data_IF_653219788195
#
_entry.id   IF_653219788195
#
_cell.length_a   1.000
_cell.length_b   1.000
_cell.length_c   1.000
_cell.angle_alpha   90.00
_cell.angle_beta   90.00
_cell.angle_gamma   90.00
#
_symmetry.space_group_name_H-M   'P 1'
#
loop_
_entity.id
_entity.type
_entity.pdbx_description
1 polymer ?
#
# COMPACT_ATOMS: atom_id res chain seq x y z
N UNK A 1 -1.32 3.54 6.59
CA UNK A 1 -1.88 2.42 7.36
C UNK A 1 -2.30 2.48 8.94
N UNK A 2 -3.51 2.15 9.16
CA UNK A 2 -4.04 2.38 10.40
C UNK A 2 -4.39 1.77 11.43
N UNK A 3 -4.02 1.62 12.96
CA UNK A 3 -4.31 0.73 13.83
C UNK A 3 -5.60 1.65 14.59
N UNK A 4 -6.37 0.66 14.50
CA UNK A 4 -7.76 0.96 15.13
C UNK A 4 -8.36 0.07 16.88
N UNK A 5 -8.40 0.87 18.18
CA UNK A 5 -8.82 0.03 19.24
C UNK A 5 -9.90 1.10 20.06
N UNK A 6 -11.09 0.26 20.30
CA UNK A 6 -12.07 0.50 21.03
C UNK A 6 -11.60 0.39 22.77
N UNK A 7 -11.20 1.01 23.78
CA UNK A 7 -12.05 0.75 24.93
C UNK A 7 -12.50 1.39 25.86
N UNK A 8 -13.58 0.42 26.93
CA UNK A 8 -14.52 1.69 27.32
C UNK A 8 -14.27 2.90 28.20
N UNK A 9 -14.95 3.46 28.29
CA UNK A 9 -15.17 4.66 28.99
C UNK A 9 -14.28 5.13 30.38
N UNK A 10 -13.09 5.45 30.31
CA UNK A 10 -12.50 6.83 31.74
C UNK A 10 -12.49 7.93 31.60
N UNK A 11 -12.78 8.98 31.87
CA UNK A 11 -12.72 10.33 31.86
C UNK A 11 -11.20 10.64 32.49
N UNK A 12 -10.68 11.75 31.01
CA UNK A 12 -9.19 11.99 31.92
C UNK A 12 -9.61 13.11 32.47
N UNK A 13 -9.28 13.32 33.44
CA UNK A 13 -8.97 14.70 34.31
C UNK A 13 -7.64 15.50 34.38
N UNK A 14 -7.11 16.30 34.17
CA UNK A 14 -6.11 16.90 33.58
C UNK A 14 -4.62 17.41 34.94
N UNK A 15 -3.82 16.28 34.62
CA UNK A 15 -2.74 16.15 35.74
C UNK A 15 -1.76 17.65 35.69
N UNK A 16 -1.96 18.25 36.77
CA UNK A 16 -1.00 19.73 37.11
C UNK A 16 0.35 19.60 36.83
N UNK A 17 0.26 20.70 36.52
CA UNK A 17 1.41 21.52 35.90
C UNK A 17 3.09 21.54 37.46
N UNK A 18 3.65 20.36 36.71
CA UNK A 18 4.61 20.30 37.67
C UNK A 18 6.22 20.41 37.02
N UNK A 19 6.85 21.42 37.12
CA UNK A 19 8.26 21.51 36.30
C UNK A 19 9.02 20.39 36.90
N UNK A 20 9.58 19.21 35.91
CA UNK A 20 10.56 19.07 36.43
C UNK A 20 11.64 18.45 35.06
N UNK A 21 12.97 18.79 34.88
CA UNK A 21 13.62 18.81 33.15
C UNK A 21 14.48 17.51 33.32
N UNK A 22 13.66 17.10 32.21
CA UNK A 22 14.82 15.72 31.62
C UNK A 22 13.89 15.13 30.56
N UNK A 23 14.96 15.24 29.06
CA UNK A 23 14.46 15.44 28.09
C UNK A 23 13.41 13.40 27.68
N UNK A 24 12.92 13.88 26.41
CA UNK A 24 12.01 12.52 26.23
C UNK A 24 12.86 11.40 25.73
N UNK A 25 13.47 10.71 26.21
CA UNK A 25 13.88 8.88 25.61
C UNK A 25 13.28 8.70 24.12
N UNK A 26 13.61 8.95 23.54
CA UNK A 26 14.13 8.51 21.73
C UNK A 26 13.80 7.35 21.99
N UNK A 27 12.68 6.68 21.52
CA UNK A 27 12.69 5.15 21.21
C UNK A 27 13.37 4.62 20.18
N UNK A 28 14.12 4.30 20.64
CA UNK A 28 15.50 3.42 19.39
C UNK A 28 14.53 3.17 18.16
N UNK A 29 15.96 3.46 17.01
CA UNK A 29 15.37 3.16 15.49
C UNK A 29 14.61 1.40 15.69
N UNK A 30 13.71 0.65 14.64
CA UNK A 30 13.03 -0.22 14.50
C UNK A 30 14.54 -0.37 13.19
N UNK A 31 15.07 -1.92 13.40
CA UNK A 31 16.18 -1.61 12.73
C UNK A 31 15.67 -2.43 10.84
N UNK A 32 14.27 -2.62 10.65
CA UNK A 32 13.79 -2.61 9.71
C UNK A 32 12.82 -1.97 8.66
N UNK A 33 13.09 -0.51 9.45
CA UNK A 33 12.44 0.73 8.99
C UNK A 33 13.63 1.82 8.69
N UNK A 34 14.23 1.98 8.35
CA UNK A 34 15.33 2.83 7.56
C UNK A 34 14.22 4.44 6.37
N UNK A 35 13.95 4.95 7.51
CA UNK A 35 13.87 6.34 6.42
C UNK A 35 15.03 7.05 6.45
N UNK A 36 15.66 7.06 5.52
CA UNK A 36 16.47 8.05 4.84
C UNK A 36 15.26 9.26 4.22
N UNK A 37 16.25 10.52 4.68
CA UNK A 37 16.04 11.51 4.13
C UNK A 37 17.11 12.34 3.93
N UNK A 38 18.02 12.64 2.91
CA UNK A 38 18.93 13.96 2.77
C UNK A 38 19.08 14.75 1.42
N UNK A 39 19.36 15.65 1.56
CA UNK A 39 19.06 16.89 0.71
C UNK A 39 19.77 16.76 -0.43
N UNK A 40 18.88 17.54 -1.24
CA UNK A 40 19.40 18.57 -3.02
C UNK A 40 20.68 18.58 -3.10
N UNK A 41 21.49 17.91 -4.48
CA UNK A 41 22.65 18.27 -5.19
C UNK A 41 21.90 18.65 -6.41
N UNK A 42 22.28 20.28 -6.70
CA UNK A 42 21.91 20.94 -8.02
C UNK A 42 23.20 20.36 -9.11
N UNK A 43 22.66 20.58 -10.39
CA UNK A 43 23.37 20.41 -11.97
C UNK A 43 23.49 19.03 -12.35
N UNK A 44 23.78 19.76 -13.90
CA UNK A 44 23.63 20.20 -15.04
C UNK A 44 23.33 19.88 -16.56
N UNK A 45 22.73 19.72 -17.20
CA UNK A 45 22.77 19.64 -18.71
C UNK A 45 22.40 18.04 -19.85
N UNK A 46 21.36 18.17 -20.52
CA UNK A 46 21.52 17.33 -21.53
C UNK A 46 22.24 17.78 -22.75
N UNK A 47 22.30 16.33 -23.83
CA UNK A 47 21.06 15.41 -24.00
C UNK A 47 21.56 14.64 -25.20
N UNK A 48 20.95 13.30 -25.56
CA UNK A 48 21.32 12.36 -26.55
C UNK A 48 19.42 11.29 -26.66
N UNK A 49 19.25 11.86 -27.89
CA UNK A 49 18.54 11.31 -28.31
C UNK A 49 18.16 10.52 -29.37
N UNK A 50 17.53 9.19 -28.84
CA UNK A 50 17.34 8.11 -29.86
C UNK A 50 15.62 7.91 -30.20
N UNK A 51 15.21 7.73 -31.42
CA UNK A 51 13.87 7.83 -31.68
C UNK A 51 13.59 6.09 -32.31
N UNK A 52 12.87 5.52 -31.70
CA UNK A 52 12.54 3.91 -32.77
C UNK A 52 11.28 3.94 -32.97
N UNK A 53 11.12 3.34 -34.19
CA UNK A 53 9.37 3.60 -34.50
C UNK A 53 9.03 2.03 -34.52
N UNK A 54 7.91 1.87 -33.93
CA UNK A 54 7.39 0.44 -34.38
C UNK A 54 6.59 0.33 -35.31
N UNK A 55 6.49 0.13 -36.76
CA UNK A 55 5.38 -0.49 -37.74
C UNK A 55 4.57 -1.67 -37.11
N UNK A 56 3.76 -1.83 -36.62
CA UNK A 56 2.99 -3.19 -36.79
C UNK A 56 1.83 -2.93 -37.92
N UNK A 57 1.56 -3.97 -39.05
CA UNK A 57 1.03 -4.20 -39.99
C UNK A 57 0.22 -5.20 -39.43
N UNK A 58 -1.50 -5.32 -39.81
CA UNK A 58 -2.24 -6.29 -39.65
C UNK A 58 -3.42 -6.61 -40.58
N UNK A 59 -3.22 -7.76 -41.73
CA UNK A 59 -4.23 -7.62 -43.00
C UNK A 59 -5.21 -8.95 -42.33
N UNK A 60 -6.48 -8.57 -42.44
CA UNK A 60 -7.93 -9.09 -42.53
C UNK A 60 -7.98 -10.26 -43.06
N UNK A 61 -8.79 -11.28 -42.27
CA UNK A 61 -9.67 -12.18 -43.44
C UNK A 61 -11.30 -12.15 -42.52
N UNK A 62 -12.18 -11.79 -43.21
CA UNK A 62 -13.65 -12.18 -42.34
C UNK A 62 -14.00 -13.94 -42.94
N UNK A 63 -14.39 -15.13 -42.24
CA UNK A 63 -15.54 -15.94 -42.78
C UNK A 63 -16.56 -16.16 -41.35
N UNK A 64 -17.92 -15.99 -41.67
CA UNK A 64 -18.97 -16.35 -41.05
C UNK A 64 -19.31 -17.10 -40.88
N UNK A 65 -19.94 -18.18 -40.11
CA UNK A 65 -21.63 -19.06 -40.49
C UNK A 65 -21.65 -19.70 -39.11
N UNK A 66 -23.06 -19.21 -38.48
CA UNK A 66 -24.00 -19.94 -37.66
C UNK A 66 -23.81 -20.56 -36.34
N UNK A 67 -24.27 -19.85 -34.85
CA UNK A 67 -25.39 -19.95 -33.93
C UNK A 67 -25.39 -21.50 -33.38
N UNK A 68 -25.49 -20.85 -32.16
CA UNK A 68 -26.08 -21.58 -30.78
C UNK A 68 -26.00 -20.54 -29.97
N UNK A 69 -27.75 -20.00 -29.09
CA UNK A 69 -27.40 -18.79 -27.88
C UNK A 69 -26.73 -18.98 -27.22
N UNK A 70 -25.08 -18.28 -27.17
CA UNK A 70 -24.39 -18.12 -25.82
C UNK A 70 -24.89 -17.19 -25.65
N UNK A 71 -24.70 -17.27 -24.06
CA UNK A 71 -25.50 -16.02 -22.71
C UNK A 71 -24.27 -15.05 -23.42
N UNK A 72 -25.13 -14.05 -23.88
CA UNK A 72 -24.54 -12.50 -24.16
C UNK A 72 -23.68 -12.46 -22.71
N UNK A 73 -22.84 -12.50 -22.38
CA UNK A 73 -22.58 -11.90 -21.47
C UNK A 73 -22.26 -10.31 -21.58
N UNK A 74 -23.26 -9.89 -21.46
CA UNK A 74 -23.06 -8.24 -21.60
C UNK A 74 -21.43 -7.63 -20.95
N UNK A 75 -20.22 -7.59 -22.26
CA UNK A 75 -19.08 -6.90 -21.80
C UNK A 75 -19.72 -5.45 -21.55
N UNK A 76 -20.17 -5.36 -20.34
CA UNK A 76 -20.28 -3.84 -19.47
C UNK A 76 -18.75 -3.05 -20.07
N UNK A 77 -18.93 -2.32 -20.75
CA UNK A 77 -17.97 -1.28 -21.51
C UNK A 77 -16.96 -0.72 -20.53
N UNK A 78 -17.63 -0.60 -19.54
CA UNK A 78 -16.55 -0.49 -18.11
C UNK A 78 -16.02 -1.73 -17.79
N UNK A 79 -15.76 -2.61 -17.93
CA UNK A 79 -14.68 -3.91 -17.38
C UNK A 79 -14.20 -4.37 -18.22
N UNK A 80 -12.49 -3.62 -18.07
CA UNK A 80 -11.28 -4.01 -18.37
C UNK A 80 -10.63 -5.33 -17.54
N UNK A 81 -10.30 -6.28 -18.59
CA UNK A 81 -10.17 -7.33 -18.62
C UNK A 81 -8.54 -6.73 -18.61
N UNK A 82 -7.47 -8.15 -17.02
CA UNK A 82 -5.93 -7.89 -16.62
C UNK A 82 -5.58 -8.91 -16.17
N UNK A 83 -4.35 -8.54 -15.94
CA UNK A 83 -4.01 -9.92 -15.48
C UNK A 83 -3.34 -9.30 -14.38
N UNK A 84 -2.87 -10.06 -13.20
CA UNK A 84 -2.38 -10.25 -11.57
C UNK A 84 -1.52 -10.64 -11.47
N UNK A 85 -0.48 -11.04 -11.11
CA UNK A 85 0.79 -11.52 -10.74
C UNK A 85 0.43 -12.13 -8.82
N UNK A 86 0.48 -13.38 -8.97
CA UNK A 86 0.79 -14.06 -7.51
C UNK A 86 1.83 -14.72 -7.57
N UNK A 87 1.90 -15.33 -6.52
CA UNK A 87 3.33 -16.37 -5.84
C UNK A 87 2.47 -17.87 -6.88
N UNK A 88 3.26 -18.23 -7.20
CA UNK A 88 3.11 -19.81 -8.02
C UNK A 88 2.98 -21.03 -6.94
N UNK A 89 2.49 -21.67 -6.55
CA UNK A 89 2.62 -22.71 -5.58
C UNK A 89 3.30 -24.09 -5.68
N UNK A 90 4.17 -23.57 -5.58
CA UNK A 90 5.48 -24.82 -5.79
C UNK A 90 5.84 -25.84 -4.34
N UNK A 91 6.09 -27.31 -4.68
CA UNK A 91 6.57 -28.10 -3.26
C UNK A 91 7.58 -27.24 -2.59
N UNK A 92 8.81 -26.98 -3.27
CA UNK A 92 9.70 -26.10 -2.59
C UNK A 92 9.49 -25.57 -1.35
N UNK A 93 8.61 -24.66 -1.27
CA UNK A 93 7.59 -23.89 -0.33
C UNK A 93 7.34 -24.89 0.86
N UNK A 94 7.21 -26.00 1.04
CA UNK A 94 7.04 -26.97 2.13
C UNK A 94 8.24 -26.80 2.87
N UNK A 95 9.23 -26.74 2.51
CA UNK A 95 10.43 -27.10 2.93
C UNK A 95 11.42 -25.86 3.21
N UNK A 96 11.18 -25.06 2.22
CA UNK A 96 11.77 -23.40 1.92
C UNK A 96 11.31 -22.59 1.71
N UNK A 97 11.34 -21.60 2.66
CA UNK A 97 10.24 -19.96 2.63
C UNK A 97 10.40 -19.55 1.38
N UNK A 98 9.54 -18.85 0.36
CA UNK A 98 9.88 -17.55 -0.47
C UNK A 98 10.61 -16.59 -0.01
N UNK A 99 11.49 -16.03 -0.37
CA UNK A 99 12.19 -14.73 -0.75
C UNK A 99 12.52 -13.80 -1.10
N UNK A 100 12.33 -12.79 -0.97
CA UNK A 100 13.54 -11.66 -2.30
C UNK A 100 14.66 -10.66 -1.58
N UNK A 101 15.57 -10.81 -2.01
CA UNK A 101 16.96 -10.25 -1.69
C UNK A 101 16.66 -8.72 -2.12
N UNK A 102 16.75 -7.70 -1.43
CA UNK A 102 16.44 -6.02 -1.93
C UNK A 102 18.19 -5.75 -2.19
N UNK A 103 18.87 -6.32 -2.38
CA UNK A 103 20.27 -6.26 -2.03
C UNK A 103 21.02 -6.82 -3.39
N UNK A 104 21.89 -6.44 -3.72
CA UNK A 104 22.72 -7.74 -5.10
C UNK A 104 23.26 -8.67 -3.86
N UNK A 105 23.00 -10.10 -4.40
CA UNK A 105 23.34 -11.72 -3.62
C UNK A 105 24.92 -11.75 -4.33
N UNK A 106 25.61 -13.10 -3.36
CA UNK A 106 26.67 -12.63 -4.14
C UNK A 106 26.37 -13.98 -5.09
N UNK A 107 27.19 -14.56 -5.82
CA UNK A 107 27.04 -15.09 -7.36
C UNK A 107 26.36 -16.20 -7.30
N UNK A 108 26.69 -17.41 -6.23
CA UNK A 108 25.95 -18.40 -6.34
C UNK A 108 24.66 -18.42 -4.97
N UNK A 109 24.28 -17.26 -4.17
CA UNK A 109 22.61 -17.32 -3.97
C UNK A 109 22.05 -16.58 -5.20
N UNK A 110 20.61 -17.28 -5.50
CA UNK A 110 19.24 -16.06 -6.23
C UNK A 110 18.72 -15.67 -5.61
N UNK A 111 18.93 -14.13 -6.28
CA UNK A 111 18.38 -13.28 -5.49
C UNK A 111 16.48 -13.48 -4.89
N UNK A 112 15.73 -14.17 -5.24
CA UNK A 112 14.72 -14.99 -4.95
C UNK A 112 14.39 -16.46 -5.25
N UNK A 113 14.16 -16.85 -4.31
CA UNK A 113 13.74 -18.58 -4.89
C UNK A 113 12.17 -18.70 -5.54
N UNK A 114 11.43 -17.52 -5.19
CA UNK A 114 9.92 -17.68 -6.24
C UNK A 114 9.86 -17.34 -7.29
N UNK A 115 8.72 -17.94 -7.57
CA UNK A 115 8.01 -18.18 -9.14
C UNK A 115 6.72 -17.08 -8.81
N UNK A 116 6.63 -16.10 -9.94
CA UNK A 116 5.45 -15.41 -9.90
C UNK A 116 4.32 -15.98 -11.23
N UNK A 117 3.21 -16.17 -10.84
CA UNK A 117 2.29 -16.74 -12.27
C UNK A 117 1.11 -15.80 -12.19
N UNK A 118 0.64 -14.87 -13.81
CA UNK A 118 0.10 -14.57 -13.59
C UNK A 118 -1.74 -14.73 -13.69
N UNK A 119 -2.76 -14.74 -12.87
CA UNK A 119 -4.04 -14.64 -12.97
C UNK A 119 -4.81 -13.68 -13.89
N UNK A 120 -5.64 -14.26 -14.74
CA UNK A 120 -6.60 -13.07 -15.14
C UNK A 120 -7.38 -12.75 -14.33
N UNK A 121 -7.91 -11.30 -14.50
CA UNK A 121 -9.02 -10.71 -13.90
C UNK A 121 -9.56 -9.35 -14.85
N UNK A 122 -10.69 -9.02 -13.69
CA UNK A 122 -11.62 -8.24 -14.39
C UNK A 122 -11.83 -7.25 -13.51
N UNK A 123 -11.45 -5.34 -13.98
CA UNK A 123 -11.40 -4.49 -12.87
C UNK A 123 -12.24 -3.62 -13.47
N UNK A 124 -12.85 -3.34 -12.63
CA UNK A 124 -14.13 -1.89 -13.18
C UNK A 124 -13.78 -0.61 -11.97
N UNK A 125 -14.50 0.34 -12.54
CA UNK A 125 -14.20 1.53 -11.48
C UNK A 125 -14.89 1.78 -10.71
N UNK A 126 -14.53 1.72 -9.43
CA UNK A 126 -14.97 2.08 -8.00
C UNK A 126 -16.00 3.46 -8.12
N UNK A 127 -15.80 4.64 -9.36
CA UNK A 127 -16.36 5.81 -9.44
C UNK A 127 -17.79 5.76 -10.14
N UNK A 128 -18.30 4.35 -10.66
CA UNK A 128 -19.27 4.38 -11.55
C UNK A 128 -20.60 4.39 -10.62
N UNK A 129 -21.50 4.99 -11.57
CA UNK A 129 -23.07 5.05 -10.74
C UNK A 129 -23.47 3.35 -10.25
N UNK A 130 -23.89 3.29 -9.02
CA UNK A 130 -24.08 2.20 -8.12
C UNK A 130 -22.81 1.10 -7.82
N UNK A 131 -22.26 1.70 -8.17
CA UNK A 131 -20.69 0.53 -7.64
C UNK A 131 -20.42 0.24 -6.24
N UNK A 132 -21.15 0.99 -5.27
CA UNK A 132 -21.33 0.96 -4.12
C UNK A 132 -22.65 1.16 -3.28
N UNK A 133 -22.83 0.93 -2.40
CA UNK A 133 -21.58 1.35 -0.99
C UNK A 133 -20.85 0.34 -0.84
N UNK A 134 -19.64 0.20 -0.59
CA UNK A 134 -18.62 -0.91 -0.26
C UNK A 134 -18.82 -0.84 1.60
N UNK A 135 -18.55 -2.26 2.37
CA UNK A 135 -18.49 -2.32 3.41
C UNK A 135 -17.41 -3.19 4.17
N UNK A 136 -16.32 -2.87 4.73
CA UNK A 136 -15.41 -3.21 5.10
C UNK A 136 -15.27 -4.64 5.69
N UNK A 137 -16.44 -4.84 6.27
CA UNK A 137 -16.85 -6.18 6.55
C UNK A 137 -17.63 -7.20 6.13
N UNK A 138 -17.61 -6.65 4.55
CA UNK A 138 -18.47 -7.09 3.71
C UNK A 138 -17.49 -7.84 2.41
N UNK A 139 -16.31 -6.76 2.38
CA UNK A 139 -15.53 -6.80 0.73
C UNK A 139 -14.45 -6.50 1.26
N UNK A 140 -13.81 -6.26 2.54
CA UNK A 140 -12.56 -6.03 2.94
C UNK A 140 -11.69 -4.59 2.69
N UNK A 141 -12.91 -3.68 1.65
CA UNK A 141 -12.87 -2.46 1.83
C UNK A 141 -13.82 -1.51 2.19
N UNK A 142 -13.40 -0.39 2.07
CA UNK A 142 -14.43 0.49 2.53
C UNK A 142 -14.12 2.34 1.82
N UNK A 143 -15.19 2.72 1.24
CA UNK A 143 -14.89 4.08 0.73
C UNK A 143 -15.01 5.37 1.18
N UNK A 144 -14.39 6.15 1.70
CA UNK A 144 -14.53 7.09 2.31
C UNK A 144 -14.33 8.72 1.78
N UNK A 145 -15.43 9.83 1.77
CA UNK A 145 -14.70 11.15 1.29
C UNK A 145 -13.95 11.87 2.47
N UNK A 146 -12.82 12.27 1.75
CA UNK A 146 -11.80 13.03 2.29
C UNK A 146 -11.64 14.31 1.51
N UNK A 147 -11.59 15.08 1.91
CA UNK A 147 -11.61 16.44 1.38
C UNK A 147 -9.93 16.79 2.07
N UNK A 148 -9.01 17.18 1.66
CA UNK A 148 -7.68 17.22 1.85
C UNK A 148 -8.09 18.80 1.79
N UNK A 149 -7.29 19.94 2.86
CA UNK A 149 -6.77 21.45 2.67
C UNK A 149 -5.32 21.50 1.49
N UNK A 150 -4.90 20.05 0.94
CA UNK A 150 -3.64 19.93 0.25
C UNK A 150 -4.14 20.12 -1.16
N UNK A 151 -3.12 21.07 -2.16
CA UNK A 151 -3.46 20.91 -3.44
C UNK A 151 -2.12 19.90 -3.88
N UNK A 152 -2.57 19.55 -5.03
CA UNK A 152 -1.85 18.13 -5.21
C UNK A 152 -0.24 18.37 -5.35
N UNK A 153 -0.06 19.41 -5.53
CA UNK A 153 1.83 19.24 -5.51
C UNK A 153 2.05 19.67 -3.99
N UNK A 154 1.34 19.98 -3.21
CA UNK A 154 1.73 20.39 -1.95
C UNK A 154 1.89 18.28 -0.99
N UNK A 155 1.38 17.75 -2.16
CA UNK A 155 1.25 16.10 -1.43
C UNK A 155 3.09 15.66 -1.65
N UNK A 156 3.68 16.25 -2.44
CA UNK A 156 4.97 15.65 -2.31
C UNK A 156 6.10 16.72 -1.26
N UNK A 157 5.69 16.96 -0.76
CA UNK A 157 5.79 17.61 0.76
C UNK A 157 5.71 16.54 1.93
N UNK A 158 6.80 16.51 2.39
CA UNK A 158 6.62 15.39 3.41
C UNK A 158 6.41 16.04 4.84
N UNK A 159 6.33 17.05 5.30
CA UNK A 159 6.17 18.00 6.40
C UNK A 159 4.45 18.23 6.24
N UNK A 160 3.69 18.87 5.00
CA UNK A 160 2.86 18.80 4.42
C UNK A 160 1.83 17.46 4.84
N UNK A 161 2.14 16.19 4.06
CA UNK A 161 2.04 14.76 4.65
C UNK A 161 1.39 14.77 5.57
N UNK A 162 2.80 15.09 7.04
CA UNK A 162 2.39 15.13 8.17
C UNK A 162 1.88 16.07 9.16
N UNK A 163 1.91 16.91 8.58
CA UNK A 163 1.31 18.32 9.66
C UNK A 163 -0.15 18.38 9.25
N UNK A 164 -0.74 18.07 7.96
CA UNK A 164 -2.11 18.31 7.38
C UNK A 164 -2.47 17.08 6.89
N UNK A 165 -2.57 16.23 6.24
CA UNK A 165 -3.09 15.02 5.32
C UNK A 165 -3.10 13.95 6.39
N UNK A 166 -2.02 13.44 7.16
CA UNK A 166 -2.41 12.74 8.29
C UNK A 166 -3.35 12.95 9.08
N UNK A 167 -3.18 14.13 9.86
CA UNK A 167 -4.16 14.40 10.42
C UNK A 167 -6.04 14.07 10.31
N UNK A 168 -5.81 14.83 8.95
CA UNK A 168 -7.00 15.16 8.17
C UNK A 168 -7.96 13.69 8.33
N UNK A 169 -6.70 12.23 7.79
CA UNK A 169 -7.02 10.49 7.51
C UNK A 169 -7.34 9.81 8.81
N UNK A 170 -6.95 10.56 9.76
CA UNK A 170 -7.07 9.96 11.49
C UNK A 170 -8.59 10.93 11.87
N UNK A 171 -9.14 11.91 11.77
CA UNK A 171 -10.16 12.17 11.67
C UNK A 171 -11.31 11.86 11.13
N UNK A 172 -11.25 11.50 9.64
CA UNK A 172 -12.30 10.52 9.16
C UNK A 172 -12.24 9.57 9.05
N UNK A 173 -11.29 8.71 9.51
CA UNK A 173 -11.72 7.34 10.15
C UNK A 173 -11.74 7.08 11.42
N UNK A 174 -11.45 7.94 12.10
CA UNK A 174 -12.38 8.08 13.61
C UNK A 174 -13.90 8.21 13.54
N UNK A 175 -14.12 9.26 12.57
CA UNK A 175 -16.06 9.52 12.27
C UNK A 175 -16.56 8.31 11.70
N UNK A 176 -15.99 8.15 10.63
CA UNK A 176 -16.46 7.06 9.33
C UNK A 176 -16.56 5.60 10.37
N UNK A 177 -15.66 5.11 11.20
CA UNK A 177 -15.31 3.62 11.89
C UNK A 177 -15.94 3.30 13.00
N UNK A 178 -16.07 4.46 13.65
CA UNK A 178 -16.57 4.67 15.00
C UNK A 178 -15.47 4.77 16.10
N UNK A 179 -14.31 4.82 15.24
CA UNK A 179 -13.30 4.47 16.38
C UNK A 179 -12.25 5.36 17.62
N UNK A 180 -12.06 4.98 18.65
CA UNK A 180 -11.56 5.86 19.45
C UNK A 180 -10.29 6.63 18.95
N UNK A 181 -9.36 5.52 18.77
CA UNK A 181 -7.86 5.23 18.46
C UNK A 181 -7.34 4.85 17.39
N UNK A 182 -6.59 6.00 16.00
CA UNK A 182 -6.10 5.39 14.92
C UNK A 182 -4.86 6.42 15.43
N UNK A 183 -3.67 4.91 15.06
CA UNK A 183 -2.32 4.98 14.72
C UNK A 183 -1.75 4.59 12.94
N UNK A 184 -1.15 5.70 12.89
CA UNK A 184 -0.42 5.96 11.50
C UNK A 184 0.52 5.01 11.37
N UNK A 185 0.70 3.84 11.20
CA UNK A 185 1.90 3.18 11.27
C UNK A 185 3.52 3.68 10.07
N UNK A 186 2.72 3.71 8.83
CA UNK A 186 3.99 4.03 7.99
C UNK A 186 2.89 4.69 6.74
N UNK A 187 3.21 5.67 5.83
CA UNK A 187 2.78 6.10 4.97
C UNK A 187 4.51 5.78 3.82
N UNK A 188 4.02 6.23 2.66
CA UNK A 188 5.02 6.27 1.33
C UNK A 188 4.43 6.89 0.13
N UNK A 189 5.03 7.83 -0.43
CA UNK A 189 4.85 9.16 -1.74
C UNK A 189 5.06 7.92 -2.29
N UNK A 190 4.48 7.46 -3.15
CA UNK A 190 4.79 7.03 -4.38
C UNK A 190 4.62 7.28 -5.94
N UNK A 191 5.52 7.81 -6.59
CA UNK A 191 5.59 8.08 -8.19
C UNK A 191 6.32 7.04 -8.99
N UNK A 192 5.62 6.80 -10.25
CA UNK A 192 5.89 5.50 -11.19
C UNK A 192 6.97 6.29 -11.87
N UNK A 193 8.42 5.85 -11.46
CA UNK A 193 9.25 6.13 -12.80
C UNK A 193 8.97 5.43 -14.13
N UNK A 194 9.56 5.91 -15.29
CA UNK A 194 9.45 5.28 -16.40
C UNK A 194 9.84 4.24 -16.98
N UNK A 195 10.85 4.05 -16.20
CA UNK A 195 11.86 2.60 -16.06
C UNK A 195 10.87 1.48 -15.41
N UNK A 196 9.83 1.90 -15.11
CA UNK A 196 8.76 0.82 -13.95
C UNK A 196 8.30 -0.23 -14.52
N UNK A 197 8.77 -1.38 -13.95
CA UNK A 197 8.80 -3.24 -14.36
C UNK A 197 9.97 -3.50 -14.36
N UNK A 198 10.78 -3.04 -14.61
CA UNK A 198 12.22 -2.88 -14.91
C UNK A 198 13.05 -2.86 -13.86
N UNK A 199 13.68 -2.98 -12.77
CA UNK A 199 14.72 -3.13 -12.22
C UNK A 199 16.07 -2.32 -12.60
N UNK A 200 16.22 -0.73 -12.30
CA UNK A 200 17.30 -0.01 -12.88
C UNK A 200 18.82 -0.55 -11.81
N UNK A 201 18.57 -1.30 -10.97
CA UNK A 201 19.36 -1.34 -9.52
C UNK A 201 19.67 -0.18 -9.21
N UNK A 202 19.53 1.12 -9.33
CA UNK A 202 19.50 2.36 -8.85
C UNK A 202 18.59 2.41 -7.78
N UNK A 203 18.68 3.42 -6.63
CA UNK A 203 17.53 4.11 -6.24
C UNK A 203 16.67 5.20 -6.65
N UNK A 204 15.27 4.09 -6.33
CA UNK A 204 14.11 5.61 -7.21
C UNK A 204 14.02 6.49 -6.42
N UNK A 205 13.88 7.67 -6.38
CA UNK A 205 13.44 9.10 -5.83
C UNK A 205 12.22 8.74 -4.98
N UNK A 206 11.29 7.68 -5.59
CA UNK A 206 10.17 7.43 -4.63
C UNK A 206 9.92 5.82 -4.88
N UNK A 207 9.30 5.57 -4.24
CA UNK A 207 8.15 4.47 -4.17
C UNK A 207 7.75 3.61 -5.50
N UNK A 208 8.63 2.32 -5.76
CA UNK A 208 7.66 2.01 -7.39
C UNK A 208 6.13 1.65 -7.01
N UNK A 209 5.04 0.94 -7.72
CA UNK A 209 4.17 0.93 -7.45
C UNK A 209 4.28 -1.08 -7.11
N UNK A 210 3.77 -1.77 -6.54
CA UNK A 210 4.03 -3.11 -6.66
C UNK A 210 2.86 -3.71 -7.91
N UNK A 211 3.55 -4.81 -8.30
CA UNK A 211 2.62 -5.69 -9.35
C UNK A 211 2.36 -6.95 -8.82
N UNK A 212 2.72 -7.18 -7.78
CA UNK A 212 2.14 -8.75 -7.08
C UNK A 212 1.44 -8.71 -5.83
N UNK A 213 0.60 -9.48 -6.00
CA UNK A 213 -0.54 -9.66 -5.01
C UNK A 213 0.01 -9.89 -3.49
N UNK A 214 -0.38 -9.40 -2.68
CA UNK A 214 -0.07 -9.23 -1.64
C UNK A 214 -0.35 -8.99 -0.25
N UNK A 215 -0.75 -9.86 0.79
CA UNK A 215 -0.87 -9.68 2.53
C UNK A 215 0.15 -8.61 3.04
N UNK A 216 0.03 -7.49 4.14
CA UNK A 216 1.08 -6.69 4.34
C UNK A 216 1.41 -7.33 5.97
N UNK A 217 -0.08 -7.76 6.35
CA UNK A 217 0.26 -8.55 7.70
C UNK A 217 -0.90 -9.43 7.93
N UNK A 218 0.28 -10.47 8.75
CA UNK A 218 -0.45 -11.48 9.50
C UNK A 218 -1.26 -11.36 10.59
N UNK A 219 -2.13 -11.78 11.23
CA UNK A 219 -2.86 -11.87 12.33
C UNK A 219 -1.67 -11.51 13.94
N UNK A 220 -0.86 -12.71 13.61
CA UNK A 220 0.80 -12.64 14.88
C UNK A 220 1.38 -11.24 14.95
N UNK A 221 1.49 -10.44 13.20
CA UNK A 221 2.25 -9.33 13.26
C UNK A 221 1.35 -8.44 13.23
N UNK A 222 0.26 -7.80 13.21
CA UNK A 222 -0.77 -6.93 13.76
C UNK A 222 -0.58 -7.32 15.19
N UNK A 223 -1.02 -8.17 15.79
CA UNK A 223 -0.60 -8.39 17.26
C UNK A 223 0.96 -8.03 18.01
N UNK A 224 1.73 -8.09 17.05
CA UNK A 224 3.49 -7.62 17.14
C UNK A 224 3.39 -6.55 17.30
N UNK A 225 2.33 -5.56 16.64
CA UNK A 225 2.69 -4.16 16.47
C UNK A 225 1.86 -3.97 17.56
N UNK A 226 0.92 -4.20 17.87
CA UNK A 226 0.02 -3.76 19.15
C UNK A 226 0.89 -4.25 20.27
N UNK A 227 1.44 -4.38 20.21
CA UNK A 227 2.71 -4.87 21.55
C UNK A 227 3.33 -3.86 21.58
N UNK A 228 4.29 -3.25 20.39
CA UNK A 228 4.98 -2.64 20.18
C UNK A 228 4.82 -1.09 20.30
N UNK A 229 3.37 -0.57 20.27
CA UNK A 229 3.00 0.61 20.06
C UNK A 229 2.17 1.14 21.47
N UNK A 230 2.10 -0.31 22.10
CA UNK A 230 0.73 0.33 23.26
C UNK A 230 1.87 -0.17 24.91
N UNK A 231 3.06 -1.00 24.36
CA UNK A 231 3.81 -1.64 25.86
C UNK A 231 2.70 -2.16 26.97
N UNK A 232 2.58 -1.79 28.32
CA UNK A 232 1.78 -2.07 29.31
C UNK A 232 0.47 -2.37 29.01
N UNK A 233 0.14 -1.84 27.73
CA UNK A 233 -1.50 -1.47 27.61
C UNK A 233 -1.72 -2.73 26.54
N UNK A 234 -0.74 -2.98 26.01
CA UNK A 234 -0.92 -3.78 24.59
C UNK A 234 -2.23 -5.06 25.33
N UNK A 235 -2.03 -5.56 26.39
CA UNK A 235 -3.06 -6.68 26.72
C UNK A 235 -4.64 -6.13 26.49
N UNK A 236 -4.74 -4.79 27.19
CA UNK A 236 -5.86 -4.27 26.67
C UNK A 236 -6.71 -3.88 25.49
N UNK A 237 -6.30 -3.45 24.95
CA UNK A 237 -5.99 -2.86 23.41
C UNK A 237 -6.18 -4.70 22.91
N UNK A 238 -5.53 -5.47 23.07
CA UNK A 238 -5.73 -6.62 21.86
C UNK A 238 -6.95 -7.80 22.09
N UNK A 239 -7.63 -7.24 23.84
CA UNK A 239 -8.72 -7.72 24.65
C UNK A 239 -10.01 -7.11 23.71
N UNK A 240 -9.68 -5.86 23.33
CA UNK A 240 -10.88 -5.22 22.20
C UNK A 240 -10.52 -5.38 20.92
N UNK A 241 -11.54 -4.67 20.09
CA UNK A 241 -11.78 -4.96 18.83
C UNK A 241 -10.75 -3.90 17.81
N UNK A 242 -9.76 -4.66 17.36
CA UNK A 242 -8.43 -3.72 16.41
C UNK A 242 -8.52 -3.86 15.20
N UNK A 243 -8.17 -3.29 14.46
CA UNK A 243 -7.92 -3.73 12.92
C UNK A 243 -6.75 -2.48 12.34
N UNK A 244 -5.78 -3.59 11.37
CA UNK A 244 -4.76 -3.19 10.68
C UNK A 244 -5.33 -2.84 8.77
N UNK A 245 -5.30 -1.51 8.94
CA UNK A 245 -5.80 -0.83 7.58
C UNK A 245 -4.98 -0.85 6.71
N UNK A 246 -4.70 -0.74 5.45
CA UNK A 246 -3.90 -0.81 4.41
C UNK A 246 -4.76 0.31 3.70
#
# INVERSE_FOLDING_TARGET
MVTVGESETFDLEPLATGKNTSQPDLIAPNPFLQVQTNPRATTSTAPGRMTTTTTTMTTTTNKTLATSPAIVEQDDDSTINSTMWYLEHLPLYETEKPYTMRYKSEDDIPQTNFKKVQHPMKARSMREPGAGPFHLDECGFHTMELRSRLTSDEFWDNDNVQGVYIPEVKEVLKRDLGVKYVHVLDYALRKRDQAFLLSTWEEYEYDQPTALAHIDFTIKEGERIVRALFGDRADEVLKGRWQAIK
#
